data_IF_014177970708
#
_entry.id   IF_014177970708
#
_cell.length_a   1.000
_cell.length_b   1.000
_cell.length_c   1.000
_cell.angle_alpha   90.00
_cell.angle_beta   90.00
_cell.angle_gamma   90.00
#
_symmetry.space_group_name_H-M   'P 1'
#
loop_
_entity.id
_entity.type
_entity.pdbx_description
1 polymer ?
#
# COMPACT_ATOMS: atom_id res chain seq x y z
N UNK A 1 20.89 27.12 -55.57
CA UNK A 1 19.67 26.52 -55.74
C UNK A 1 19.25 25.00 -55.74
N UNK A 2 18.54 24.31 -54.75
CA UNK A 2 17.55 24.87 -53.40
C UNK A 2 17.97 23.46 -52.49
N UNK A 3 18.34 23.57 -51.26
CA UNK A 3 18.10 22.15 -50.63
C UNK A 3 16.89 22.13 -50.21
N UNK A 4 15.69 20.94 -50.41
CA UNK A 4 14.50 21.13 -49.84
C UNK A 4 14.35 19.61 -49.16
N UNK A 5 14.28 20.88 -47.23
CA UNK A 5 14.41 20.30 -46.80
C UNK A 5 12.72 19.47 -46.31
N UNK A 6 12.03 17.89 -46.31
CA UNK A 6 11.16 17.67 -46.10
C UNK A 6 10.96 17.68 -44.77
N UNK A 7 9.78 18.09 -44.20
CA UNK A 7 9.35 18.64 -43.01
C UNK A 7 8.34 17.28 -42.01
N UNK A 8 9.38 16.60 -41.54
CA UNK A 8 9.07 15.55 -40.52
C UNK A 8 7.46 15.55 -39.74
N UNK A 9 6.94 16.89 -40.12
CA UNK A 9 5.72 17.47 -39.45
C UNK A 9 4.47 16.56 -38.91
N UNK A 10 4.78 15.54 -40.11
CA UNK A 10 3.12 13.71 -39.62
C UNK A 10 4.17 13.18 -38.85
N UNK A 11 5.05 13.02 -38.87
CA UNK A 11 6.10 11.37 -37.16
C UNK A 11 6.16 12.26 -36.45
N UNK A 12 5.98 13.44 -36.06
CA UNK A 12 6.17 14.21 -34.76
C UNK A 12 4.67 13.89 -33.84
N UNK A 13 3.73 14.34 -34.70
CA UNK A 13 2.30 14.60 -34.64
C UNK A 13 1.38 13.61 -34.28
N UNK A 14 2.18 12.17 -34.76
CA UNK A 14 1.83 10.62 -34.42
C UNK A 14 2.11 10.07 -33.61
N UNK A 15 3.64 10.56 -33.21
CA UNK A 15 4.04 10.05 -32.13
C UNK A 15 3.92 10.72 -30.76
N UNK A 16 3.75 11.86 -30.70
CA UNK A 16 3.02 12.88 -29.47
C UNK A 16 1.84 12.25 -29.32
N UNK A 17 0.62 11.62 -30.42
CA UNK A 17 -0.45 11.00 -29.83
C UNK A 17 -0.81 10.22 -29.37
N UNK A 18 0.54 9.01 -30.21
CA UNK A 18 0.40 7.78 -29.45
C UNK A 18 0.84 7.53 -27.97
N UNK A 19 1.67 8.92 -27.67
CA UNK A 19 2.16 8.64 -26.48
C UNK A 19 1.38 9.51 -25.27
N UNK A 20 0.82 10.28 -25.79
CA UNK A 20 -0.83 10.54 -24.97
C UNK A 20 -1.85 9.75 -24.90
N UNK A 21 -2.08 8.76 -25.69
CA UNK A 21 -3.00 7.94 -25.47
C UNK A 21 -3.26 6.65 -24.80
N UNK A 22 -1.43 6.56 -24.15
CA UNK A 22 -1.00 5.34 -23.51
C UNK A 22 -1.54 6.03 -21.71
N UNK A 23 -1.77 7.48 -21.31
CA UNK A 23 -2.15 7.87 -20.09
C UNK A 23 -3.42 7.68 -19.37
N UNK A 24 -4.05 7.29 -19.85
CA UNK A 24 -5.49 6.80 -19.49
C UNK A 24 -5.86 5.54 -19.28
N UNK A 25 -4.67 5.10 -18.26
CA UNK A 25 -5.06 4.33 -17.11
C UNK A 25 -6.19 4.73 -15.63
N UNK A 26 -7.12 4.55 -15.91
CA UNK A 26 -8.12 4.58 -15.03
C UNK A 26 -7.59 3.70 -13.33
N UNK A 27 -6.50 4.41 -12.58
CA UNK A 27 -6.24 3.66 -11.47
C UNK A 27 -7.02 3.70 -10.19
N UNK A 28 -7.51 2.20 -10.83
CA UNK A 28 -8.49 1.79 -9.59
C UNK A 28 -7.42 1.43 -9.06
N UNK A 29 -8.14 1.80 -7.20
CA UNK A 29 -7.56 1.49 -5.97
C UNK A 29 -7.64 0.09 -5.48
N UNK A 30 -6.23 -0.57 -5.76
CA UNK A 30 -6.06 -1.68 -5.49
C UNK A 30 -6.86 -2.35 -4.02
N UNK A 31 -7.04 -3.42 -3.76
CA UNK A 31 -7.47 -4.21 -2.47
C UNK A 31 -6.72 -5.48 -2.01
N UNK A 32 -5.74 -5.66 -1.03
CA UNK A 32 -5.34 -6.19 -0.74
C UNK A 32 -5.72 -6.91 0.50
N UNK A 33 -5.41 -8.18 0.58
CA UNK A 33 -5.65 -9.18 2.19
C UNK A 33 -4.87 -9.15 2.33
N UNK A 34 -5.38 -8.56 3.62
CA UNK A 34 -3.09 -8.66 4.31
C UNK A 34 -3.42 -10.36 5.12
N UNK A 35 -2.21 -10.92 4.72
CA UNK A 35 -1.91 -12.28 5.08
C UNK A 35 -2.81 -13.50 4.17
N UNK A 36 -3.56 -12.84 3.08
CA UNK A 36 -3.83 -13.69 2.16
C UNK A 36 -5.23 -14.46 2.90
N UNK A 37 -5.05 -16.19 2.81
CA UNK A 37 -5.94 -16.73 3.25
C UNK A 37 -5.52 -17.04 4.99
N UNK A 38 -4.57 -16.83 5.46
CA UNK A 38 -4.01 -16.31 6.68
C UNK A 38 -4.73 -15.19 7.65
N UNK A 39 -4.89 -14.25 7.12
CA UNK A 39 -5.64 -13.30 7.32
C UNK A 39 -4.44 -12.31 8.64
N UNK A 40 -5.27 -11.74 9.54
CA UNK A 40 -4.08 -11.11 10.24
C UNK A 40 -3.50 -11.57 11.40
N UNK A 41 -2.42 -11.96 11.38
CA UNK A 41 -2.32 -12.95 12.24
C UNK A 41 -0.72 -13.09 12.53
N UNK A 42 0.10 -13.85 13.79
CA UNK A 42 1.38 -14.00 13.65
C UNK A 42 2.35 -14.29 12.83
N UNK A 43 3.36 -14.04 12.52
CA UNK A 43 4.39 -14.11 11.39
C UNK A 43 3.76 -13.09 9.82
N UNK A 44 3.23 -12.42 9.92
CA UNK A 44 2.51 -11.44 8.73
C UNK A 44 3.66 -10.58 7.94
N UNK A 45 4.52 -10.23 9.08
CA UNK A 45 5.76 -8.91 8.80
C UNK A 45 6.37 -9.35 7.59
N UNK A 46 6.78 -10.83 7.19
CA UNK A 46 6.81 -10.95 5.79
C UNK A 46 6.06 -10.74 4.29
N UNK A 47 4.75 -11.01 4.77
CA UNK A 47 3.60 -10.45 3.99
C UNK A 47 3.56 -9.41 2.71
N UNK A 48 4.01 -8.78 2.53
CA UNK A 48 4.48 -7.04 1.98
C UNK A 48 5.25 -7.79 1.32
N UNK A 49 6.71 -8.77 1.20
CA UNK A 49 7.67 -8.27 0.40
C UNK A 49 6.76 -8.96 -1.05
N UNK A 50 7.85 -8.15 -2.36
CA UNK A 50 7.17 -8.22 -3.16
C UNK A 50 5.56 -7.79 -3.86
N UNK A 51 5.10 -6.99 -3.08
CA UNK A 51 4.04 -6.54 -3.39
C UNK A 51 4.11 -5.41 -3.70
N UNK A 52 3.23 -4.31 -5.06
CA UNK A 52 3.91 -2.90 -5.17
C UNK A 52 2.84 -2.35 -4.54
N UNK A 53 2.74 -1.54 -3.90
CA UNK A 53 1.47 -0.87 -3.03
C UNK A 53 1.23 0.73 -3.99
N UNK A 54 0.27 1.08 -3.70
CA UNK A 54 0.29 2.37 -4.71
C UNK A 54 -0.97 3.17 -3.04
N UNK A 55 -0.40 4.71 -3.26
CA UNK A 55 -1.12 5.36 -2.97
C UNK A 55 -2.59 5.46 -2.81
N UNK A 56 -3.43 5.44 -1.82
CA UNK A 56 -5.11 5.35 -2.41
C UNK A 56 -5.48 3.34 -2.51
N UNK A 57 -4.81 2.44 -2.52
CA UNK A 57 -4.97 0.85 -2.31
C UNK A 57 -5.19 0.58 -0.75
N UNK A 58 -6.16 -0.08 -0.69
CA UNK A 58 -6.86 -0.43 0.57
C UNK A 58 -6.30 -1.95 0.84
N UNK A 59 -6.01 -1.72 2.31
CA UNK A 59 -5.55 -3.00 2.69
C UNK A 59 -7.24 -3.51 3.76
N UNK A 60 -7.36 -4.70 3.59
CA UNK A 60 -8.17 -5.27 4.19
C UNK A 60 -7.96 -6.29 5.41
N UNK A 61 -8.31 -6.03 6.32
CA UNK A 61 -7.64 -7.34 7.73
C UNK A 61 -8.31 -8.03 8.08
N UNK A 62 -8.29 -9.08 8.15
CA UNK A 62 -9.58 -10.26 8.58
C UNK A 62 -9.17 -10.88 9.52
N UNK A 63 -9.53 -10.87 10.84
CA UNK A 63 -9.65 -11.23 12.20
C UNK A 63 -10.44 -11.56 12.79
N UNK A 64 -10.10 -12.31 14.11
CA UNK A 64 -11.00 -12.11 15.18
C UNK A 64 -10.56 -10.99 16.16
N UNK A 65 -11.80 -10.40 16.46
CA UNK A 65 -11.45 -9.48 17.05
C UNK A 65 -11.61 -9.23 18.75
N UNK A 66 -11.98 -10.43 19.11
CA UNK A 66 -12.02 -10.75 20.47
C UNK A 66 -9.90 -11.10 20.74
N UNK A 67 -9.31 -11.46 19.62
CA UNK A 67 -7.83 -11.87 19.51
C UNK A 67 -7.14 -10.52 19.17
N UNK A 68 -7.72 -9.88 18.63
CA UNK A 68 -6.77 -9.36 17.32
C UNK A 68 -7.49 -7.59 17.52
N UNK A 69 -6.42 -6.92 17.37
CA UNK A 69 -6.61 -5.64 16.60
C UNK A 69 -5.65 -5.04 15.02
N UNK A 70 -5.77 -4.00 15.21
CA UNK A 70 -5.03 -2.93 14.26
C UNK A 70 -4.84 -1.41 14.61
N UNK A 71 -3.83 -1.72 14.92
CA UNK A 71 -3.33 -0.32 14.90
C UNK A 71 -2.22 0.71 14.25
N UNK A 72 -2.68 1.37 13.72
CA UNK A 72 -1.62 2.39 12.79
C UNK A 72 -0.66 2.99 13.70
N UNK A 73 1.02 2.93 13.46
CA UNK A 73 1.93 3.49 14.14
C UNK A 73 2.80 4.76 12.69
N UNK A 74 3.35 4.78 13.47
CA UNK A 74 4.59 5.71 12.87
C UNK A 74 6.02 4.36 13.15
N UNK A 75 7.23 4.36 12.43
CA UNK A 75 8.05 3.88 12.05
C UNK A 75 8.94 3.19 13.72
N UNK A 76 8.75 4.53 14.83
CA UNK A 76 9.41 4.14 15.76
C UNK A 76 8.59 3.13 16.81
N UNK A 77 6.68 2.85 16.30
CA UNK A 77 5.81 2.24 16.89
C UNK A 77 5.98 0.95 16.51
N UNK A 78 6.35 0.87 14.96
CA UNK A 78 6.81 -0.55 14.64
C UNK A 78 7.66 -0.99 14.97
N UNK A 79 9.01 -0.09 15.56
CA UNK A 79 10.32 -1.20 15.64
C UNK A 79 10.34 -1.39 17.02
N UNK A 80 9.82 -0.85 17.73
CA UNK A 80 9.44 -0.92 19.02
C UNK A 80 8.11 -1.55 19.60
N UNK A 81 7.22 -1.70 18.51
CA UNK A 81 6.06 -2.53 19.12
C UNK A 81 4.90 -1.50 20.17
N UNK A 82 5.32 -0.59 20.27
CA UNK A 82 4.53 0.58 21.18
C UNK A 82 3.20 1.35 20.28
N UNK A 83 2.20 1.62 21.42
CA UNK A 83 1.29 2.25 20.74
C UNK A 83 1.56 3.99 20.75
N UNK A 84 2.28 4.46 19.95
CA UNK A 84 2.09 5.99 20.39
C UNK A 84 0.72 6.81 20.65
N UNK A 85 0.78 7.23 21.80
CA UNK A 85 -0.30 9.19 21.77
C UNK A 85 -1.07 9.29 20.33
N UNK A 86 -2.22 8.61 20.87
CA UNK A 86 -3.55 9.15 19.28
C UNK A 86 -3.83 7.91 18.23
N UNK A 87 -2.43 7.23 18.56
CA UNK A 87 -3.14 6.21 17.52
C UNK A 87 -4.16 5.30 17.09
N UNK A 88 -4.12 5.35 16.05
CA UNK A 88 -5.95 4.96 15.47
C UNK A 88 -5.99 3.41 15.97
N UNK A 89 -6.90 3.09 16.36
CA UNK A 89 -6.78 1.39 16.73
C UNK A 89 -7.74 1.17 15.90
N UNK A 90 -8.34 -0.21 15.43
CA UNK A 90 -9.39 -0.53 14.91
C UNK A 90 -9.69 -2.09 15.37
N UNK A 91 -10.92 -2.20 15.01
CA UNK A 91 -11.68 -3.25 16.26
C UNK A 91 -12.50 -4.31 15.82
N UNK A 92 -12.92 -3.91 14.07
CA UNK A 92 -14.32 -4.58 13.47
C UNK A 92 -13.80 -6.20 13.08
N UNK A 93 -12.59 -6.84 13.02
CA UNK A 93 -11.86 -7.93 12.75
C UNK A 93 -12.05 -8.06 11.19
N UNK A 94 -12.79 -6.57 10.34
CA UNK A 94 -12.84 -6.79 9.07
C UNK A 94 -12.28 -5.28 8.88
N UNK A 95 -11.27 -4.70 9.01
CA UNK A 95 -10.90 -2.58 8.95
C UNK A 95 -10.40 -2.73 7.49
N UNK A 96 -10.87 -1.89 6.77
CA UNK A 96 -10.52 -1.09 5.51
C UNK A 96 -9.44 -0.08 5.98
N UNK A 97 -8.11 -0.60 5.38
CA UNK A 97 -7.68 0.88 5.82
C UNK A 97 -7.08 1.08 4.36
N UNK A 98 -7.38 2.73 3.86
CA UNK A 98 -6.33 3.38 3.00
C UNK A 98 -4.93 3.29 2.96
N UNK A 99 -4.09 3.20 2.09
CA UNK A 99 -2.60 3.61 2.49
C UNK A 99 -2.72 5.06 1.95
N UNK A 100 -1.92 5.58 2.55
CA UNK A 100 -1.29 7.36 2.53
C UNK A 100 0.20 6.74 1.59
N UNK A 101 0.53 7.95 0.69
CA UNK A 101 1.48 8.08 0.14
C UNK A 101 2.68 7.90 1.31
N UNK A 102 3.79 7.09 0.78
CA UNK A 102 5.29 6.84 1.42
C UNK A 102 5.09 5.73 2.47
N UNK A 103 5.16 5.75 3.61
CA UNK A 103 5.55 4.66 4.43
C UNK A 103 4.04 4.70 5.06
N UNK A 104 3.68 3.45 5.45
CA UNK A 104 2.72 3.00 6.42
C UNK A 104 3.23 1.78 7.25
N UNK A 105 3.02 1.74 8.82
CA UNK A 105 3.14 0.79 9.48
C UNK A 105 1.94 0.59 10.43
N UNK A 106 1.40 -1.03 10.85
CA UNK A 106 0.30 -1.39 11.17
C UNK A 106 0.90 -2.41 12.28
N UNK A 107 0.32 -2.19 13.33
CA UNK A 107 0.60 -3.24 14.66
C UNK A 107 -0.61 -4.25 15.05
N UNK A 108 -0.26 -5.42 15.80
CA UNK A 108 -1.24 -5.80 16.93
C UNK A 108 -0.61 -5.29 18.02
N UNK A 109 -1.54 -4.55 18.74
CA UNK A 109 -0.95 -4.47 20.26
C UNK A 109 -1.15 -5.10 21.44
N UNK A 110 -1.80 -6.25 21.49
CA UNK A 110 -2.09 -7.12 22.00
C UNK A 110 -0.96 -7.67 22.36
N UNK A 111 -0.45 -7.98 23.84
CA UNK A 111 0.76 -8.45 24.57
C UNK A 111 2.02 -9.51 24.17
N UNK A 112 2.98 -9.12 23.45
CA UNK A 112 3.03 -10.07 22.55
C UNK A 112 2.99 -10.26 20.86
N UNK A 113 2.29 -9.95 20.45
CA UNK A 113 1.55 -10.19 19.39
C UNK A 113 2.51 -9.11 17.97
N UNK A 114 2.87 -8.19 17.89
CA UNK A 114 3.77 -7.20 17.80
C UNK A 114 5.25 -7.97 17.34
N UNK A 115 5.50 -8.25 18.65
CA UNK A 115 6.78 -9.16 18.59
C UNK A 115 6.64 -10.20 18.23
N UNK A 116 5.69 -11.06 18.47
CA UNK A 116 5.30 -12.36 17.05
C UNK A 116 5.67 -12.61 15.81
N UNK A 117 5.82 -11.26 15.28
CA UNK A 117 5.28 -10.87 13.78
C UNK A 117 4.23 -10.62 13.24
N UNK A 118 3.53 -9.84 14.32
CA UNK A 118 2.18 -9.49 14.06
C UNK A 118 2.62 -7.57 13.86
N UNK A 119 2.83 -7.16 12.49
CA UNK A 119 3.51 -6.26 12.19
C UNK A 119 3.46 -5.91 10.64
N UNK A 120 3.16 -5.44 10.19
CA UNK A 120 3.77 -5.15 8.61
C UNK A 120 3.89 -3.84 8.34
N UNK A 121 4.64 -3.42 7.64
CA UNK A 121 5.68 -1.99 7.08
C UNK A 121 5.56 -2.07 5.55
N UNK A 122 4.67 -0.98 4.85
CA UNK A 122 4.41 -0.92 3.07
C UNK A 122 4.75 0.56 3.13
N UNK A 123 5.62 0.56 1.89
CA UNK A 123 5.78 1.44 0.80
C UNK A 123 4.90 1.97 -0.12
N UNK A 124 3.87 2.73 -0.15
CA UNK A 124 2.62 3.20 -0.76
C UNK A 124 3.25 4.22 -2.10
N UNK A 125 4.10 3.79 -3.58
CA UNK A 125 4.49 4.98 -4.44
C UNK A 125 2.65 5.98 -4.46
#
# INVERSE_FOLDING_TARGET
MSEQGRGSAGTIGVVVVLCLMVQLGCSNAATYKVGESGGWSFNTDSWPNGKQFRAGDVLLFNYDPTLHNVVAVDKGGYSSCTTPNGAKVFKSGKDRIRLGRGQNYFICNFPGHCESGMKIAINAV
#
